data_IF_380626757094
#
_entry.id   IF_380626757094
#
_cell.length_a   1.000
_cell.length_b   1.000
_cell.length_c   1.000
_cell.angle_alpha   90.00
_cell.angle_beta   90.00
_cell.angle_gamma   90.00
#
_symmetry.space_group_name_H-M   'P 1'
#
loop_
_entity.id
_entity.type
_entity.pdbx_description
1 polymer ?
#
# COMPACT_ATOMS: atom_id res chain seq x y z
N UNK A 1 10.17 9.23 -17.84
CA UNK A 1 9.96 7.90 -17.58
C UNK A 1 10.09 7.58 -16.49
N UNK A 2 8.40 7.13 -15.01
CA UNK A 2 8.73 6.93 -13.76
C UNK A 2 9.11 5.94 -13.89
N UNK A 3 10.31 5.38 -12.78
CA UNK A 3 10.51 4.26 -12.24
C UNK A 3 9.72 3.55 -12.29
N UNK A 4 8.58 3.32 -11.86
CA UNK A 4 7.31 2.68 -11.50
C UNK A 4 6.66 2.26 -13.00
N UNK A 5 7.39 2.64 -13.98
CA UNK A 5 6.93 2.58 -15.18
C UNK A 5 7.44 0.90 -15.46
N UNK A 6 8.82 1.07 -15.21
CA UNK A 6 9.39 0.08 -15.67
C UNK A 6 8.87 -2.06 -14.74
N UNK A 7 8.17 -1.15 -13.26
CA UNK A 7 7.98 -2.14 -12.73
C UNK A 7 6.69 -2.85 -12.54
N UNK A 8 5.71 -2.20 -13.35
CA UNK A 8 4.50 -2.23 -13.50
C UNK A 8 4.31 -4.07 -14.26
N UNK A 9 4.79 -4.29 -14.69
CA UNK A 9 4.69 -5.98 -15.35
C UNK A 9 4.94 -6.76 -13.95
N UNK A 10 6.04 -6.76 -12.76
CA UNK A 10 6.35 -7.47 -11.99
C UNK A 10 4.78 -7.13 -11.30
N UNK A 11 4.66 -5.90 -10.54
CA UNK A 11 3.40 -5.57 -10.04
C UNK A 11 2.42 -6.42 -10.41
N UNK A 12 2.02 -6.56 -11.57
CA UNK A 12 0.52 -7.19 -12.20
C UNK A 12 0.67 -8.46 -11.76
N UNK A 13 1.70 -9.11 -12.19
CA UNK A 13 2.18 -10.83 -11.83
C UNK A 13 2.53 -11.25 -10.01
N UNK A 14 3.18 -10.14 -9.71
CA UNK A 14 3.26 -10.84 -8.34
C UNK A 14 2.68 -11.57 -7.53
N UNK A 15 2.56 -13.01 -7.29
CA UNK A 15 1.59 -13.44 -5.96
C UNK A 15 1.28 -13.35 -5.02
N UNK A 16 2.84 -12.31 -4.16
CA UNK A 16 2.62 -11.52 -2.88
C UNK A 16 1.99 -10.56 -2.91
N UNK A 17 1.93 -9.96 -3.97
CA UNK A 17 0.96 -8.65 -3.86
C UNK A 17 -0.72 -8.65 -4.26
N UNK A 18 -0.72 -10.30 -5.02
CA UNK A 18 -2.37 -10.79 -5.45
C UNK A 18 -2.78 -11.80 -4.71
N UNK A 19 -2.17 -12.43 -3.37
CA UNK A 19 -2.84 -13.07 -2.57
C UNK A 19 -2.30 -12.49 -1.39
N UNK A 20 -2.95 -12.57 0.03
CA UNK A 20 -3.31 -12.99 1.08
C UNK A 20 -3.91 -12.45 1.95
N UNK A 21 -3.82 -13.07 3.58
CA UNK A 21 -4.99 -12.34 4.19
C UNK A 21 -4.95 -10.51 4.59
N UNK A 22 -4.19 -10.08 4.60
CA UNK A 22 -3.90 -8.69 4.03
C UNK A 22 -4.58 -8.06 3.32
N UNK A 23 -4.56 -8.55 1.99
CA UNK A 23 -5.33 -8.12 0.78
C UNK A 23 -7.10 -8.29 1.22
N UNK A 24 -7.09 -10.01 2.02
CA UNK A 24 -8.65 -9.74 1.66
C UNK A 24 -9.40 -8.98 3.27
N UNK A 25 -8.55 -8.64 4.09
CA UNK A 25 -8.79 -7.77 4.84
C UNK A 25 -9.13 -6.70 4.27
N UNK A 26 -8.48 -5.66 4.17
CA UNK A 26 -8.62 -4.77 2.88
C UNK A 26 -9.77 -4.65 2.18
N UNK A 27 -10.09 -5.46 1.27
CA UNK A 27 -11.13 -5.79 0.68
C UNK A 27 -12.66 -6.05 1.67
N UNK A 28 -12.77 -7.15 2.78
CA UNK A 28 -14.12 -6.90 3.30
C UNK A 28 -14.07 -5.79 4.25
N UNK A 29 -13.22 -4.49 4.57
CA UNK A 29 -13.10 -3.74 5.18
C UNK A 29 -13.79 -2.62 4.13
N UNK A 30 -13.68 -2.44 3.03
CA UNK A 30 -14.44 -1.88 1.72
C UNK A 30 -15.82 -2.13 1.79
N UNK A 31 -16.17 -3.26 2.40
CA UNK A 31 -17.92 -3.20 2.44
C UNK A 31 -18.19 -3.27 0.80
N UNK A 32 -17.96 -4.41 0.09
CA UNK A 32 -18.52 -4.06 -1.44
C UNK A 32 -19.04 -5.24 -0.96
N UNK A 33 -20.42 -4.18 -2.26
CA UNK A 33 -21.71 -5.05 -2.07
C UNK A 33 -21.77 -3.91 -3.72
N UNK A 34 -23.00 -5.10 -4.79
CA UNK A 34 -23.41 -3.90 -5.91
C UNK A 34 -23.60 -2.46 -5.54
N UNK A 35 -22.82 -1.98 -6.21
CA UNK A 35 -22.86 -0.51 -6.96
C UNK A 35 -22.15 0.73 -5.68
N UNK A 36 -21.64 -0.49 -4.70
CA UNK A 36 -20.87 0.41 -4.23
C UNK A 36 -19.75 1.58 -5.09
N UNK A 37 -19.46 2.75 -5.05
CA UNK A 37 -18.15 3.86 -5.90
C UNK A 37 -17.22 3.16 -4.57
N UNK A 38 -16.25 2.51 -5.44
CA UNK A 38 -14.77 2.31 -4.28
C UNK A 38 -13.80 3.22 -5.47
N UNK A 39 -12.84 3.51 -4.64
CA UNK A 39 -11.70 3.99 -5.39
C UNK A 39 -10.71 3.63 -4.63
N UNK A 40 -9.76 3.19 -5.57
CA UNK A 40 -8.50 2.21 -5.23
C UNK A 40 -6.77 3.15 -5.72
N UNK A 41 -6.65 3.90 -4.51
CA UNK A 41 -5.70 5.07 -4.74
C UNK A 41 -3.93 4.01 -4.63
N UNK A 42 -3.09 4.64 -5.74
CA UNK A 42 -2.36 3.79 -5.40
C UNK A 42 -2.33 2.29 -6.26
N UNK A 43 -3.06 2.36 -6.89
CA UNK A 43 -3.75 0.99 -7.46
C UNK A 43 -2.23 -0.55 -8.00
N UNK A 44 -1.15 0.48 -8.04
CA UNK A 44 0.21 -0.83 -8.48
C UNK A 44 -0.16 -1.94 -9.68
N UNK A 45 -0.14 -2.96 -9.04
CA UNK A 45 -0.71 -4.14 -10.15
C UNK A 45 -2.42 -4.50 -10.30
N UNK A 46 -3.27 -3.51 -9.58
CA UNK A 46 -4.75 -3.36 -9.45
C UNK A 46 -5.17 -4.61 -8.59
N UNK A 47 -4.58 -4.69 -7.12
CA UNK A 47 -5.19 -6.23 -7.06
C UNK A 47 -6.19 -6.23 -6.33
N UNK A 48 -6.28 -4.89 -5.61
CA UNK A 48 -7.62 -4.53 -4.89
C UNK A 48 -8.85 -4.45 -5.30
N UNK A 49 -8.21 -3.28 -6.51
CA UNK A 49 -9.63 -2.40 -7.61
C UNK A 49 -10.24 -3.94 -8.52
N UNK A 50 -9.41 -4.98 -8.83
CA UNK A 50 -9.71 -6.34 -9.38
C UNK A 50 -10.92 -7.18 -8.64
N UNK A 51 -10.39 -7.14 -7.41
CA UNK A 51 -11.25 -8.12 -6.44
C UNK A 51 -12.18 -7.46 -5.51
N UNK A 52 -12.54 -5.75 -5.73
CA UNK A 52 -13.99 -5.30 -5.68
C UNK A 52 -14.52 -5.47 -6.88
N UNK A 53 -14.13 -5.34 -7.79
CA UNK A 53 -15.20 -5.02 -9.05
C UNK A 53 -15.66 -6.97 -9.20
N UNK A 54 -14.42 -8.02 -8.58
CA UNK A 54 -15.27 -9.36 -8.70
C UNK A 54 -16.41 -9.27 -7.76
N UNK A 55 -16.59 -8.71 -6.56
CA UNK A 55 -17.79 -8.32 -5.62
C UNK A 55 -18.94 -7.71 -6.34
N UNK A 56 -18.44 -6.78 -7.29
CA UNK A 56 -19.93 -6.25 -8.12
C UNK A 56 -19.89 -4.49 -7.40
N UNK A 57 -18.36 -4.36 -7.02
CA UNK A 57 -18.34 -2.89 -6.69
C UNK A 57 -17.97 -2.06 -8.38
N UNK A 58 -18.34 -0.57 -8.05
CA UNK A 58 -17.81 0.29 -9.27
C UNK A 58 -16.58 0.73 -8.86
N UNK A 59 -15.58 0.40 -9.27
CA UNK A 59 -14.08 1.08 -9.15
C UNK A 59 -13.47 1.75 -10.20
N UNK A 60 -13.05 2.74 -9.70
CA UNK A 60 -11.91 3.83 -10.62
C UNK A 60 -10.67 3.63 -9.81
N UNK A 61 -9.53 2.98 -10.38
CA UNK A 61 -8.34 3.11 -9.76
C UNK A 61 -7.72 4.55 -10.45
N UNK A 62 -6.30 5.06 -9.47
CA UNK A 62 -5.56 5.78 -9.17
C UNK A 62 -4.37 5.71 -9.58
N UNK A 63 -3.43 6.15 -10.00
CA UNK A 63 -1.47 5.97 -9.74
C UNK A 63 -1.21 7.27 -10.12
N UNK A 64 0.47 7.63 -10.07
CA UNK A 64 1.17 8.48 -10.08
C UNK A 64 1.76 7.91 -11.46
N UNK A 65 2.25 6.68 -11.83
CA UNK A 65 2.64 5.96 -12.63
C UNK A 65 1.46 5.37 -13.79
N UNK A 66 1.91 6.23 -15.20
CA UNK A 66 0.87 5.70 -16.18
C UNK A 66 1.26 4.15 -16.70
N UNK A 67 2.84 3.49 -16.10
CA UNK A 67 2.71 2.25 -16.43
C UNK A 67 2.19 1.41 -15.51
N UNK A 68 1.04 1.42 -14.73
CA UNK A 68 0.77 0.86 -13.99
C UNK A 68 -0.90 0.59 -14.77
N UNK A 69 -1.09 1.60 -15.71
CA UNK A 69 -2.15 1.57 -16.05
C UNK A 69 -3.79 1.40 -15.68
N UNK A 70 -3.49 2.95 -14.79
CA UNK A 70 -4.73 3.34 -13.80
C UNK A 70 -6.09 3.55 -14.70
N UNK A 71 -7.10 3.83 -14.36
CA UNK A 71 -7.63 4.39 -14.85
C UNK A 71 -8.00 6.16 -14.22
N UNK A 72 -7.25 6.74 -13.74
CA UNK A 72 -6.99 8.15 -13.87
C UNK A 72 -4.96 8.20 -13.36
N UNK A 73 -4.47 8.76 -14.36
CA UNK A 73 -3.32 9.05 -13.55
C UNK A 73 -3.11 9.94 -12.91
N UNK A 74 -2.80 9.97 -11.71
CA UNK A 74 -2.39 11.24 -10.76
C UNK A 74 -1.94 10.87 -9.34
N UNK A 75 -0.77 11.96 -8.69
CA UNK A 75 -0.54 11.49 -7.37
C UNK A 75 -1.59 11.40 -6.12
N UNK A 76 -1.49 10.46 -5.22
CA UNK A 76 -2.62 10.09 -3.80
C UNK A 76 -2.90 11.46 -2.99
N UNK A 77 -2.02 12.70 -3.09
CA UNK A 77 -1.82 13.29 -2.74
C UNK A 77 -2.47 14.60 -3.01
N UNK A 78 -3.41 14.23 -4.28
CA UNK A 78 -3.97 15.56 -5.26
C UNK A 78 -4.93 14.70 -6.18
N UNK A 79 -6.32 14.36 -5.30
CA UNK A 79 -6.99 13.52 -5.83
C UNK A 79 -7.86 13.85 -7.22
N UNK A 80 -8.07 14.07 -8.76
CA UNK A 80 -8.63 15.13 -9.57
C UNK A 80 -10.48 14.74 -9.33
N UNK A 81 -10.69 14.25 -7.97
CA UNK A 81 -11.75 14.17 -7.77
C UNK A 81 -12.64 15.01 -6.95
N UNK A 82 -14.16 15.34 -7.27
CA UNK A 82 -15.25 15.75 -5.99
C UNK A 82 -15.30 15.16 -4.83
N UNK A 83 -15.50 15.81 -3.82
CA UNK A 83 -15.72 15.93 -2.62
C UNK A 83 -16.54 14.65 -2.37
N UNK A 84 -16.49 13.54 -1.89
CA UNK A 84 -17.86 12.60 -1.68
C UNK A 84 -18.04 11.25 -2.80
N UNK A 85 -17.22 11.68 -3.94
CA UNK A 85 -17.93 11.18 -4.96
C UNK A 85 -17.79 9.44 -4.78
N UNK A 86 -16.92 8.98 -3.73
CA UNK A 86 -16.60 7.62 -3.51
C UNK A 86 -17.22 7.25 -2.48
N UNK A 87 -17.67 5.55 -2.12
CA UNK A 87 -17.97 5.43 -0.85
C UNK A 87 -16.96 5.29 -0.03
N UNK A 88 -16.02 4.35 -0.52
CA UNK A 88 -14.88 3.73 0.07
C UNK A 88 -13.59 4.37 -0.96
N UNK A 89 -12.65 4.65 -0.27
CA UNK A 89 -11.04 4.70 -0.66
C UNK A 89 -10.75 3.89 0.01
N UNK A 90 -9.72 2.91 -1.17
CA UNK A 90 -8.80 2.22 -0.65
C UNK A 90 -6.85 2.33 -0.86
N UNK A 91 -6.09 2.19 -0.09
CA UNK A 91 -4.66 2.05 -0.41
C UNK A 91 -4.13 0.70 0.11
N UNK A 92 -3.21 0.07 -1.07
CA UNK A 92 -2.26 -0.93 -0.41
C UNK A 92 -1.11 -0.94 -0.44
N UNK A 93 -0.34 -0.67 -0.07
CA UNK A 93 1.22 -1.24 0.36
C UNK A 93 1.97 -0.24 -0.72
N UNK A 94 1.18 1.07 -0.49
CA UNK A 94 1.97 2.23 -1.51
C UNK A 94 2.06 3.24 -0.34
N UNK A 95 1.58 3.74 0.82
CA UNK A 95 1.42 4.92 1.48
C UNK A 95 2.47 5.29 2.12
N UNK A 96 4.07 4.24 2.02
CA UNK A 96 5.57 4.43 2.04
C UNK A 96 6.18 4.94 1.12
N UNK A 97 5.13 5.11 -0.02
CA UNK A 97 6.01 5.68 -0.75
C UNK A 97 5.60 7.03 -0.67
N UNK A 98 4.59 7.63 -0.17
CA UNK A 98 4.38 8.78 -0.21
C UNK A 98 5.01 10.31 -0.02
N UNK A 99 5.29 11.39 -0.50
CA UNK A 99 6.26 12.34 0.22
C UNK A 99 5.14 12.96 1.37
N UNK A 100 3.58 12.83 1.37
CA UNK A 100 3.10 13.73 2.15
C UNK A 100 1.80 12.78 2.36
N UNK A 101 2.22 11.54 3.87
CA UNK A 101 0.72 10.49 3.89
C UNK A 101 -0.38 11.03 4.48
N UNK A 102 -0.33 12.13 4.80
CA UNK A 102 -1.14 12.90 5.67
C UNK A 102 -2.18 13.56 4.75
N UNK A 103 -1.14 14.51 3.42
CA UNK A 103 -2.19 15.13 2.61
C UNK A 103 -3.09 13.82 1.86
N UNK A 104 -2.28 12.43 1.54
CA UNK A 104 -2.59 11.31 0.44
C UNK A 104 -4.13 10.99 1.09
N UNK A 105 -4.30 10.58 2.41
CA UNK A 105 -5.38 10.24 3.83
C UNK A 105 -6.54 11.69 3.61
N UNK A 106 -5.82 13.02 3.66
CA UNK A 106 -6.90 13.56 3.30
C UNK A 106 -8.02 13.57 2.42
N UNK A 107 -7.05 13.81 1.15
CA UNK A 107 -7.61 13.86 0.19
C UNK A 107 -8.35 12.22 0.05
N UNK A 108 -8.05 10.84 0.08
CA UNK A 108 -9.06 9.58 0.73
C UNK A 108 -9.99 10.13 1.11
N UNK A 109 -9.98 11.23 2.18
CA UNK A 109 -10.88 11.61 3.20
C UNK A 109 -11.94 12.08 2.45
N UNK A 110 -11.50 13.36 1.65
CA UNK A 110 -12.41 14.93 1.01
C UNK A 110 -12.89 13.47 -0.13
N UNK A 111 -12.75 12.82 -0.66
CA UNK A 111 -13.16 12.28 -1.88
C UNK A 111 -13.98 11.09 -1.28
N UNK A 112 -14.21 10.48 -0.11
CA UNK A 112 -14.66 9.45 0.16
C UNK A 112 -15.97 10.15 0.83
N UNK A 113 -17.22 9.54 1.20
CA UNK A 113 -18.28 9.68 1.46
C UNK A 113 -18.71 9.00 3.13
N UNK A 114 -17.87 7.70 3.08
CA UNK A 114 -17.90 7.31 4.36
C UNK A 114 -16.67 6.48 5.04
N UNK A 115 -15.91 5.72 3.89
CA UNK A 115 -14.75 4.90 4.40
C UNK A 115 -13.49 5.04 4.01
N UNK A 116 -12.19 4.81 4.30
CA UNK A 116 -10.98 4.45 3.99
C UNK A 116 -10.45 3.60 4.80
N UNK A 117 -9.78 3.13 3.90
CA UNK A 117 -9.23 1.35 4.17
C UNK A 117 -7.42 1.69 3.56
N UNK A 118 -6.51 1.74 4.95
CA UNK A 118 -5.38 1.56 4.26
C UNK A 118 -4.30 0.29 4.76
N UNK A 119 -3.86 -0.39 4.12
CA UNK A 119 -2.68 -0.94 4.59
C UNK A 119 -1.70 -0.79 4.14
N UNK A 120 -0.42 -1.02 5.26
CA UNK A 120 1.22 -0.74 4.93
C UNK A 120 2.30 -1.43 5.94
N UNK A 121 2.87 -1.57 5.53
CA UNK A 121 3.67 -2.12 6.29
C UNK A 121 4.34 -1.71 7.52
N UNK A 122 4.49 -2.43 9.05
CA UNK A 122 5.22 -1.34 10.12
C UNK A 122 6.62 -1.37 10.24
N UNK A 123 6.64 -0.29 10.15
CA UNK A 123 8.04 0.51 10.93
C UNK A 123 8.57 -1.31 11.75
N UNK A 124 9.87 -1.56 11.37
CA UNK A 124 10.90 -2.33 12.23
C UNK A 124 11.90 -1.70 13.14
N UNK A 125 12.27 -1.68 12.28
CA UNK A 125 13.86 -0.69 12.81
C UNK A 125 14.75 -0.03 11.50
N UNK A 126 15.47 1.23 11.75
CA UNK A 126 16.28 1.99 11.18
C UNK A 126 16.92 1.11 10.24
N UNK A 127 17.41 0.09 10.39
CA UNK A 127 18.36 -1.02 10.00
C UNK A 127 17.56 -0.91 8.95
N UNK A 128 16.28 -1.93 8.92
CA UNK A 128 14.95 -2.53 7.78
C UNK A 128 15.40 -1.11 7.14
N UNK A 129 14.79 -0.43 7.83
CA UNK A 129 14.65 0.94 6.77
C UNK A 129 15.76 1.79 5.81
N UNK A 130 17.15 1.95 6.39
CA UNK A 130 18.36 1.92 5.46
C UNK A 130 18.05 0.62 4.20
N UNK A 131 18.01 -0.67 4.42
CA UNK A 131 17.65 -1.71 3.55
C UNK A 131 16.56 -1.44 2.62
N UNK A 132 15.43 -0.93 3.23
CA UNK A 132 14.60 -0.39 1.95
C UNK A 132 14.97 0.49 1.00
N UNK A 133 15.48 1.78 1.45
CA UNK A 133 16.02 2.92 0.66
C UNK A 133 17.13 2.24 -0.42
N UNK A 134 17.64 1.38 0.46
CA UNK A 134 18.81 1.06 -0.82
C UNK A 134 18.68 0.30 -1.43
N UNK A 135 17.30 -1.23 -1.43
CA UNK A 135 16.74 -1.73 -2.35
C UNK A 135 15.94 -0.69 -3.50
N UNK A 136 14.78 -0.23 -2.86
CA UNK A 136 13.92 0.51 -3.55
C UNK A 136 14.38 2.40 -3.46
N UNK A 137 14.66 3.28 -4.23
CA UNK A 137 15.07 4.35 -4.47
C UNK A 137 13.63 5.40 -4.08
N UNK A 138 12.74 4.53 -4.19
CA UNK A 138 11.42 5.12 -4.18
C UNK A 138 10.99 5.24 -2.92
N UNK A 139 11.92 4.38 -1.98
CA UNK A 139 11.24 3.83 -0.47
C UNK A 139 11.23 5.40 0.30
N UNK A 140 10.43 6.00 0.97
CA UNK A 140 10.16 7.15 2.06
C UNK A 140 10.50 6.52 3.34
N UNK A 141 9.45 6.11 3.90
CA UNK A 141 9.54 5.51 5.51
C UNK A 141 8.17 4.66 6.19
N UNK A 142 8.43 3.51 6.34
CA UNK A 142 7.82 3.03 7.05
C UNK A 142 7.35 3.49 8.21
N UNK A 143 6.04 3.48 8.89
CA UNK A 143 5.70 4.01 10.20
C UNK A 143 5.50 3.09 10.95
N UNK A 144 5.71 3.20 12.33
CA UNK A 144 4.70 2.78 13.62
C UNK A 144 3.40 2.36 13.79
N UNK A 145 2.83 2.16 14.20
CA UNK A 145 1.20 2.04 14.56
C UNK A 145 0.85 3.34 15.02
N UNK A 146 1.85 3.98 16.31
CA UNK A 146 1.17 5.26 17.18
C UNK A 146 1.48 6.38 15.98
N UNK A 147 2.65 6.50 14.66
CA UNK A 147 2.25 7.31 13.63
C UNK A 147 1.19 6.88 12.80
N UNK A 148 0.66 6.01 12.36
CA UNK A 148 -0.17 5.47 11.45
C UNK A 148 -1.53 6.08 12.00
N UNK A 149 -1.48 5.72 13.47
CA UNK A 149 -3.02 6.36 14.41
C UNK A 149 -3.03 7.86 14.36
N UNK A 150 -1.92 8.58 14.21
CA UNK A 150 -2.13 10.13 14.03
C UNK A 150 -1.97 10.84 12.67
N UNK A 151 -1.72 10.34 12.06
CA UNK A 151 -1.65 10.68 10.41
C UNK A 151 -3.18 10.61 10.35
N UNK A 152 -3.69 9.79 10.50
CA UNK A 152 -5.01 9.39 10.31
C UNK A 152 -6.23 10.32 10.97
N UNK A 153 -5.55 11.10 11.92
CA UNK A 153 -6.22 11.77 12.95
C UNK A 153 -5.82 13.40 12.42
N UNK A 154 -4.84 13.34 12.10
CA UNK A 154 -4.84 14.60 11.37
C UNK A 154 -4.77 14.52 9.91
N UNK A 155 -5.56 13.72 9.30
CA UNK A 155 -6.17 13.75 8.24
C UNK A 155 -7.79 13.57 8.43
N UNK A 156 -8.36 14.08 9.60
CA UNK A 156 -9.59 14.08 9.60
C UNK A 156 -10.27 12.84 10.08
N UNK A 157 -9.50 11.76 10.16
CA UNK A 157 -10.54 10.27 10.08
C UNK A 157 -9.63 9.42 11.33
N UNK A 158 -11.45 8.84 11.82
CA UNK A 158 -10.87 7.84 13.19
C UNK A 158 -11.07 6.53 12.82
N UNK A 159 -9.91 6.14 13.26
CA UNK A 159 -9.61 4.49 13.15
C UNK A 159 -10.77 3.98 14.02
N UNK A 160 -11.86 3.12 13.07
CA UNK A 160 -12.52 1.93 14.05
C UNK A 160 -12.25 0.55 13.89
N UNK A 161 -11.47 0.40 13.42
CA UNK A 161 -10.89 -1.01 13.15
C UNK A 161 -9.53 -1.34 12.54
N UNK A 162 -8.87 -1.89 13.40
CA UNK A 162 -7.08 -2.42 13.03
C UNK A 162 -6.64 -3.82 13.23
N UNK A 163 -5.95 -4.72 12.12
CA UNK A 163 -5.62 -5.55 12.02
C UNK A 163 -4.40 -5.48 11.38
N UNK A 164 -3.69 -6.64 12.24
CA UNK A 164 -2.46 -6.81 11.46
C UNK A 164 -2.17 -8.44 11.16
N UNK A 165 -0.94 -8.35 10.08
CA UNK A 165 -1.00 -9.89 9.11
C UNK A 165 0.71 -10.10 9.02
N UNK A 166 1.35 -11.31 9.50
CA UNK A 166 2.01 -12.01 9.38
C UNK A 166 2.80 -11.96 7.70
N UNK A 167 3.27 -11.60 7.40
CA UNK A 167 4.06 -11.80 5.18
C UNK A 167 5.23 -12.25 5.89
N UNK A 168 5.56 -13.60 5.10
CA UNK A 168 6.47 -13.75 4.70
C UNK A 168 7.26 -13.52 3.16
N UNK A 169 7.83 -13.26 3.05
CA UNK A 169 8.75 -12.83 1.85
C UNK A 169 10.40 -13.50 1.86
N UNK A 170 9.85 -13.93 -0.01
CA UNK A 170 11.68 -14.88 -0.66
C UNK A 170 12.33 -13.28 -0.50
N UNK A 171 13.78 -13.42 -0.34
CA UNK A 171 14.73 -12.29 -0.25
C UNK A 171 15.21 -12.19 -1.67
N UNK A 172 15.73 -13.46 -2.55
CA UNK A 172 15.68 -13.58 -4.15
C UNK A 172 14.58 -12.42 -4.97
N UNK A 173 13.55 -13.22 -4.99
CA UNK A 173 12.24 -12.45 -5.06
C UNK A 173 11.77 -11.22 -5.05
N UNK A 174 12.01 -10.80 -3.69
CA UNK A 174 11.87 -9.00 -3.19
C UNK A 174 13.20 -8.32 -3.91
N UNK A 175 13.78 -8.93 -3.53
CA UNK A 175 15.24 -7.78 -4.33
C UNK A 175 14.86 -8.00 -6.09
N UNK A 176 14.56 -8.92 -6.64
CA UNK A 176 14.20 -8.69 -7.83
C UNK A 176 13.39 -7.81 -8.55
N UNK A 177 12.35 -7.42 -7.54
CA UNK A 177 11.07 -6.31 -7.91
C UNK A 177 11.59 -5.29 -8.31
N UNK A 178 12.64 -4.67 -7.57
CA UNK A 178 13.57 -3.33 -7.77
C UNK A 178 14.75 -3.50 -8.67
N UNK A 179 15.02 -4.24 -9.79
CA UNK A 179 16.35 -5.11 -9.80
C UNK A 179 17.72 -4.96 -9.01
N UNK A 180 17.19 -4.72 -7.69
CA UNK A 180 18.59 -4.63 -6.74
C UNK A 180 19.57 -6.09 -6.44
N UNK A 181 20.54 -5.17 -7.21
CA UNK A 181 21.86 -6.17 -7.30
C UNK A 181 23.17 -5.87 -6.99
N UNK A 182 24.16 -6.70 -7.23
CA UNK A 182 25.33 -5.89 -6.90
C UNK A 182 25.79 -6.09 -5.47
N UNK A 183 26.72 -5.08 -5.49
CA UNK A 183 26.70 -4.35 -3.98
C UNK A 183 25.83 -3.94 -2.74
N UNK A 184 24.98 -3.39 -3.29
CA UNK A 184 23.56 -2.76 -2.83
C UNK A 184 22.62 -4.22 -2.33
N UNK A 185 22.41 -5.25 -3.14
CA UNK A 185 21.83 -6.43 -2.84
C UNK A 185 22.83 -7.13 -1.65
N UNK A 186 23.90 -7.19 -1.71
CA UNK A 186 24.85 -7.40 -0.40
C UNK A 186 24.44 -6.95 0.65
N UNK A 187 24.22 -5.79 0.42
CA UNK A 187 24.44 -4.59 1.74
C UNK A 187 22.80 -4.98 2.59
N UNK A 188 21.69 -4.98 1.55
CA UNK A 188 20.45 -5.17 2.19
C UNK A 188 20.44 -6.51 2.80
N UNK A 189 20.94 -8.08 2.33
CA UNK A 189 21.03 -8.86 2.97
C UNK A 189 21.82 -8.53 3.96
N UNK A 190 22.98 -7.89 4.23
CA UNK A 190 23.58 -7.82 5.82
C UNK A 190 22.58 -7.33 6.72
N UNK A 191 22.30 -6.09 6.35
CA UNK A 191 21.02 -5.55 7.49
C UNK A 191 19.69 -6.38 7.87
N UNK A 192 19.36 -7.37 6.66
CA UNK A 192 17.99 -7.93 6.94
C UNK A 192 18.74 -9.40 7.87
N UNK A 193 20.11 -9.61 7.85
CA UNK A 193 20.14 -11.16 8.82
C UNK A 193 19.56 -10.81 9.97
N UNK A 194 19.39 -10.07 10.68
CA UNK A 194 18.31 -10.60 12.26
C UNK A 194 16.93 -10.90 11.78
N UNK A 195 16.85 -10.52 10.78
CA UNK A 195 14.97 -11.09 10.67
C UNK A 195 14.85 -12.24 9.49
N UNK A 196 16.08 -13.01 9.42
CA UNK A 196 16.12 -14.26 8.36
C UNK A 196 15.53 -15.21 9.34
N UNK A 197 14.69 -15.83 8.15
CA UNK A 197 13.76 -17.65 9.36
C UNK A 197 15.31 -18.34 9.30
N UNK A 198 14.65 -19.31 9.92
CA UNK A 198 15.83 -20.75 10.22
C UNK A 198 15.84 -21.49 8.99
N UNK A 199 15.15 -21.12 8.21
CA UNK A 199 14.66 -21.93 6.54
C UNK A 199 15.14 -21.24 5.59
N UNK A 200 16.33 -20.37 5.60
CA UNK A 200 17.09 -19.86 4.11
C UNK A 200 16.85 -18.55 4.17
N UNK A 201 16.80 -17.95 2.42
CA UNK A 201 16.63 -16.86 2.51
C UNK A 201 15.29 -15.65 2.72
N UNK A 202 14.19 -16.20 3.63
CA UNK A 202 13.11 -15.50 3.82
C UNK A 202 12.92 -14.63 5.20
N UNK A 203 12.37 -13.85 4.95
CA UNK A 203 11.79 -12.82 6.13
C UNK A 203 10.54 -12.49 6.65
N UNK A 204 10.17 -12.08 7.91
CA UNK A 204 8.81 -11.49 7.92
C UNK A 204 8.50 -10.49 8.16
N UNK A 205 7.59 -9.52 7.50
CA UNK A 205 7.37 -8.15 7.93
C UNK A 205 5.67 -8.44 8.70
N UNK A 206 5.24 -7.03 9.11
CA UNK A 206 3.85 -6.90 9.60
C UNK A 206 2.89 -6.03 8.63
N UNK A 207 2.49 -6.86 8.59
CA UNK A 207 1.12 -5.63 7.97
C UNK A 207 0.07 -4.89 8.55
N UNK A 208 -0.36 -3.59 8.57
CA UNK A 208 -1.03 -3.15 9.44
C UNK A 208 -2.61 -2.82 8.13
N UNK A 209 -3.79 -3.23 8.51
CA UNK A 209 -4.45 -2.51 8.11
C UNK A 209 -5.84 -1.65 9.02
N UNK A 210 -5.85 -0.79 8.52
CA UNK A 210 -6.66 0.44 9.09
C UNK A 210 -7.76 0.57 8.39
N UNK A 211 -9.02 0.54 9.04
CA UNK A 211 -10.36 1.05 8.95
C UNK A 211 -10.53 2.25 9.27
N UNK A 212 -10.99 3.28 8.82
CA UNK A 212 -11.47 4.86 9.50
C UNK A 212 -12.92 5.05 8.79
N UNK A 213 -13.23 6.00 9.20
CA UNK A 213 -14.64 6.69 9.35
C UNK A 213 -14.31 8.26 9.07
N UNK A 214 -14.64 9.18 8.29
CA UNK A 214 -14.54 10.56 8.69
C UNK A 214 -15.01 11.23 10.20
N UNK A 215 -13.95 11.57 10.23
CA UNK A 215 -14.67 12.84 11.80
C UNK A 215 -15.58 13.42 11.78
N UNK A 216 -16.82 13.23 12.48
CA UNK A 216 -17.78 13.90 12.80
C UNK A 216 -17.44 15.67 12.87
#
# INVERSE_FOLDING_TARGET
MNEWDDRAGYYRESRTHAEGADLDQVVAWCEPAPRVAALDVATGGGHVGRRLRELGCRVTTCDAAAGMEPDVVCPAEALPFEDASYDVCACRNAAHHFDDPVAAMGEMARVSRRLVVVEDTLFVDERVQEAERLRDITHVRHYRREEWLRRFADAGLDVVAEATFEKRHDMADWLSATSCTGAAAVRVRGLFAHMSDSEGDGWVDVKIVLKAEKSA
#
